data_IF_457311795669
#
_entry.id   IF_457311795669
#
_cell.length_a   1.000
_cell.length_b   1.000
_cell.length_c   1.000
_cell.angle_alpha   90.00
_cell.angle_beta   90.00
_cell.angle_gamma   90.00
#
_symmetry.space_group_name_H-M   'P 1'
#
loop_
_entity.id
_entity.type
_entity.pdbx_description
1 polymer ?
#
# COMPACT_ATOMS: atom_id res chain seq x y z
N UNK A 1 -5.41 -2.59 23.22
CA UNK A 1 -4.10 -2.10 22.59
C UNK A 1 -2.45 -1.74 23.07
N UNK A 2 -2.73 -2.01 24.60
CA UNK A 2 -1.49 -1.72 25.18
C UNK A 2 -0.64 -3.14 24.82
N UNK A 3 -1.49 -4.46 25.05
CA UNK A 3 -0.33 -5.27 24.90
C UNK A 3 -0.08 -5.62 23.31
N UNK A 4 -1.24 -5.16 21.97
CA UNK A 4 -0.69 -5.68 20.93
C UNK A 4 0.60 -4.41 20.46
N UNK A 5 0.62 -2.63 21.02
CA UNK A 5 2.07 -1.79 21.47
C UNK A 5 3.65 -2.92 21.77
N UNK A 6 3.23 -3.47 22.65
CA UNK A 6 4.16 -4.14 23.76
C UNK A 6 4.55 -5.84 22.74
N UNK A 7 3.59 -6.50 21.80
CA UNK A 7 3.77 -7.70 21.05
C UNK A 7 4.97 -7.48 20.23
N UNK A 8 4.51 -5.97 19.64
CA UNK A 8 5.24 -5.32 18.41
C UNK A 8 6.55 -4.84 18.93
N UNK A 9 6.63 -4.39 19.59
CA UNK A 9 7.75 -3.88 20.30
C UNK A 9 8.85 -5.38 20.48
N UNK A 10 8.38 -6.18 21.20
CA UNK A 10 9.21 -7.49 21.38
C UNK A 10 9.36 -8.22 20.12
N UNK A 11 8.42 -8.06 18.81
CA UNK A 11 8.80 -8.49 17.77
C UNK A 11 9.94 -8.03 17.14
N UNK A 12 9.61 -6.87 17.26
CA UNK A 12 10.79 -5.63 16.59
C UNK A 12 12.42 -6.27 16.66
N UNK A 13 12.25 -6.66 18.11
CA UNK A 13 13.69 -7.22 18.44
C UNK A 13 14.13 -8.92 17.82
N UNK A 14 13.25 -8.94 17.30
CA UNK A 14 13.49 -10.61 17.12
C UNK A 14 13.41 -10.75 15.49
N UNK A 15 14.45 -9.81 14.71
CA UNK A 15 14.20 -9.71 13.25
C UNK A 15 13.25 -10.36 12.35
N UNK A 16 12.00 -10.26 12.59
CA UNK A 16 11.10 -10.89 12.28
C UNK A 16 10.75 -10.69 10.84
N UNK A 17 10.57 -11.71 9.82
CA UNK A 17 10.83 -11.19 8.39
C UNK A 17 9.20 -11.19 7.70
N UNK A 18 7.91 -12.01 8.48
CA UNK A 18 6.65 -11.90 8.29
C UNK A 18 5.97 -11.27 9.12
N UNK A 19 5.24 -10.14 9.19
CA UNK A 19 4.17 -9.55 10.05
C UNK A 19 2.74 -9.57 9.29
N UNK A 20 1.91 -10.27 10.16
CA UNK A 20 0.67 -9.97 9.72
C UNK A 20 -0.37 -9.13 10.84
N UNK A 21 -0.94 -7.89 10.68
CA UNK A 21 -1.60 -7.60 11.45
C UNK A 21 -2.99 -7.13 11.23
N UNK A 22 -4.41 -7.91 11.47
CA UNK A 22 -5.17 -7.63 11.10
C UNK A 22 -6.27 -7.59 12.24
N UNK A 23 -7.29 -6.21 11.90
CA UNK A 23 -8.00 -5.74 13.26
C UNK A 23 -9.21 -5.59 12.06
N UNK A 24 -10.19 -6.95 12.86
CA UNK A 24 -11.37 -7.04 12.72
C UNK A 24 -12.98 -6.44 13.12
N UNK A 25 -12.47 -5.63 13.71
CA UNK A 25 -13.29 -4.32 14.50
C UNK A 25 -14.11 -3.56 13.45
N UNK A 26 -15.21 -3.33 13.46
CA UNK A 26 -16.05 -1.76 12.46
C UNK A 26 -15.54 -0.78 12.09
N UNK A 27 -14.75 -0.14 13.08
CA UNK A 27 -14.23 0.89 13.59
C UNK A 27 -12.82 1.38 13.29
N UNK A 28 -11.98 1.25 12.66
CA UNK A 28 -10.48 1.05 12.33
C UNK A 28 -9.57 2.14 13.78
N UNK A 29 -8.81 0.97 14.40
CA UNK A 29 -8.56 1.57 16.25
C UNK A 29 -7.46 2.42 15.70
N UNK A 30 -6.76 3.19 17.17
CA UNK A 30 -5.48 4.04 17.51
C UNK A 30 -4.42 3.34 16.89
N UNK A 31 -3.56 4.11 15.78
CA UNK A 31 -2.65 4.12 15.20
C UNK A 31 -1.47 3.05 16.08
N UNK A 32 -0.38 2.28 14.97
CA UNK A 32 0.25 1.27 15.52
C UNK A 32 2.07 1.84 15.03
N UNK A 33 2.30 3.10 15.07
CA UNK A 33 3.34 3.22 15.11
C UNK A 33 4.66 2.54 15.59
N UNK A 34 4.94 1.69 17.03
CA UNK A 34 5.68 0.87 17.13
C UNK A 34 6.03 -0.25 15.33
N UNK A 35 5.22 -0.24 14.93
CA UNK A 35 5.16 -1.55 14.18
C UNK A 35 6.91 -1.11 12.83
N UNK A 36 6.93 -0.15 12.66
CA UNK A 36 8.07 0.68 12.08
C UNK A 36 9.40 -0.02 12.39
N UNK A 37 9.24 -0.19 13.63
CA UNK A 37 10.62 -0.41 14.20
C UNK A 37 10.76 -1.87 13.74
N UNK A 38 9.97 -2.67 13.14
CA UNK A 38 10.65 -3.83 12.42
C UNK A 38 10.90 -4.31 11.07
N UNK A 39 12.07 -3.54 11.42
CA UNK A 39 13.40 -3.38 9.97
C UNK A 39 13.77 -4.27 9.30
N UNK A 40 13.48 -6.16 9.68
CA UNK A 40 13.66 -6.77 9.10
C UNK A 40 12.59 -7.46 8.14
N UNK A 41 11.42 -7.05 8.14
CA UNK A 41 10.28 -7.56 7.57
C UNK A 41 10.39 -7.32 5.93
N UNK A 42 10.37 -8.30 5.12
CA UNK A 42 10.37 -8.78 3.67
C UNK A 42 8.93 -8.74 3.14
N UNK A 43 8.02 -9.20 4.55
CA UNK A 43 6.79 -9.39 4.01
C UNK A 43 5.61 -8.96 5.35
N UNK A 44 5.10 -7.15 4.76
CA UNK A 44 4.16 -6.94 5.92
C UNK A 44 2.22 -6.40 5.33
N UNK A 45 1.68 -7.64 5.96
CA UNK A 45 -0.07 -7.53 5.71
C UNK A 45 -0.52 -6.80 7.20
N UNK A 46 -1.43 -5.94 6.49
CA UNK A 46 -1.79 -4.47 7.60
C UNK A 46 -2.99 -4.46 7.11
N UNK A 47 -3.73 -4.21 8.53
CA UNK A 47 -5.42 -4.04 7.76
C UNK A 47 -6.18 -3.68 9.11
N UNK A 48 -7.36 -3.40 8.51
CA UNK A 48 -8.27 -2.36 9.91
C UNK A 48 -8.04 -1.78 10.91
N UNK A 49 -6.94 -0.24 10.43
CA UNK A 49 -6.26 0.09 10.99
C UNK A 49 -6.03 1.71 10.25
N UNK A 50 -5.72 2.52 11.21
CA UNK A 50 -5.26 3.69 10.49
C UNK A 50 -3.96 4.27 10.55
N UNK A 51 -3.14 4.84 9.81
CA UNK A 51 -1.35 4.81 9.38
C UNK A 51 -1.66 6.20 9.52
N UNK A 52 -0.69 7.00 10.36
CA UNK A 52 -0.16 8.03 10.39
C UNK A 52 1.22 7.89 9.86
N UNK A 53 2.47 8.57 9.30
CA UNK A 53 3.39 8.15 9.50
C UNK A 53 4.42 9.33 10.42
N UNK A 54 5.64 8.70 11.17
CA UNK A 54 6.12 9.36 11.55
C UNK A 54 6.87 10.24 10.91
N UNK A 55 6.74 11.48 11.42
CA UNK A 55 7.93 12.47 10.61
C UNK A 55 9.39 11.84 10.45
N UNK A 56 9.75 11.00 10.98
CA UNK A 56 11.50 10.12 10.76
C UNK A 56 10.98 8.75 10.34
N UNK A 57 9.91 8.48 9.70
CA UNK A 57 9.76 7.33 9.51
C UNK A 57 10.90 7.13 8.18
N UNK A 58 11.87 6.13 8.30
CA UNK A 58 12.91 5.87 7.43
C UNK A 58 12.48 4.48 6.41
N UNK A 59 11.02 4.06 6.57
CA UNK A 59 10.69 3.28 5.63
C UNK A 59 11.07 1.75 6.20
N UNK A 60 10.54 0.87 5.13
CA UNK A 60 11.14 0.12 5.35
C UNK A 60 11.63 -0.96 4.53
N UNK A 61 13.25 -0.57 4.70
CA UNK A 61 14.35 -1.33 3.33
C UNK A 61 14.32 -2.56 2.81
N UNK A 62 13.66 -3.70 3.70
CA UNK A 62 13.98 -4.62 3.11
C UNK A 62 12.67 -5.07 2.97
N UNK A 63 11.42 -4.55 2.82
CA UNK A 63 9.96 -5.09 2.53
C UNK A 63 10.16 -5.28 0.69
N UNK A 64 9.32 -6.81 0.41
CA UNK A 64 9.60 -7.31 -0.69
C UNK A 64 7.58 -7.10 -1.18
N UNK A 65 6.99 -7.82 -0.08
CA UNK A 65 5.65 -7.51 -0.31
C UNK A 65 4.99 -6.32 1.02
N UNK A 66 3.97 -6.51 0.49
CA UNK A 66 2.97 -5.30 1.18
C UNK A 66 1.62 -5.82 0.85
N UNK A 67 0.70 -5.65 1.68
CA UNK A 67 -0.81 -5.68 1.39
C UNK A 67 -1.63 -4.94 2.67
N UNK A 68 -2.10 -4.20 2.21
CA UNK A 68 -2.78 -3.40 2.97
C UNK A 68 -4.29 -3.41 2.42
N UNK A 69 -5.24 -3.59 3.79
CA UNK A 69 -6.83 -3.99 3.35
C UNK A 69 -7.94 -2.73 4.78
N UNK A 70 -8.80 -2.63 3.83
CA UNK A 70 -9.18 -1.51 4.51
C UNK A 70 -8.33 -0.37 5.79
N UNK A 71 -7.21 0.39 5.34
CA UNK A 71 -6.21 0.75 5.84
C UNK A 71 -6.54 2.44 5.48
N UNK A 72 -6.79 3.34 6.46
CA UNK A 72 -6.50 4.84 6.29
C UNK A 72 -5.44 5.46 6.31
N UNK A 73 -5.09 6.60 5.49
CA UNK A 73 -3.46 7.18 5.70
C UNK A 73 -4.52 9.07 5.70
N UNK A 74 -3.00 9.20 6.41
CA UNK A 74 -3.79 10.55 5.91
C UNK A 74 -2.88 11.56 4.89
N UNK A 75 -3.55 12.71 4.39
CA UNK A 75 -3.51 13.32 2.66
C UNK A 75 -1.89 12.82 2.70
N UNK A 76 -1.00 12.51 1.43
CA UNK A 76 0.25 12.54 1.08
C UNK A 76 0.36 11.70 1.65
N UNK A 77 0.11 10.56 2.97
CA UNK A 77 1.27 9.94 3.66
C UNK A 77 1.46 8.38 2.68
N UNK A 78 0.69 7.89 1.98
CA UNK A 78 0.43 6.66 1.25
C UNK A 78 1.77 6.74 0.34
N UNK A 79 1.82 8.51 -0.41
CA UNK A 79 3.00 7.84 -1.42
C UNK A 79 4.33 7.97 -0.50
N UNK A 80 4.38 8.84 0.45
CA UNK A 80 5.59 8.69 1.13
C UNK A 80 5.91 7.32 2.09
N UNK A 81 5.09 6.50 2.09
CA UNK A 81 5.37 5.45 3.03
C UNK A 81 5.77 4.49 1.49
N UNK A 82 5.33 4.40 0.73
CA UNK A 82 5.68 3.38 -0.49
C UNK A 82 6.40 3.95 -0.92
N UNK A 83 7.38 5.05 -1.21
CA UNK A 83 8.56 5.89 -1.83
C UNK A 83 10.01 5.43 -0.79
N UNK A 84 9.45 5.26 0.62
CA UNK A 84 10.25 4.53 1.72
C UNK A 84 10.32 3.11 1.52
N UNK A 85 9.76 2.59 0.79
CA UNK A 85 10.06 1.36 0.92
C UNK A 85 10.90 1.00 -0.65
N UNK A 86 12.11 1.28 -0.84
CA UNK A 86 12.79 0.80 -1.97
C UNK A 86 13.04 -0.81 -2.58
N UNK A 87 12.61 -1.52 -1.89
CA UNK A 87 12.88 -3.09 -2.51
C UNK A 87 11.52 -3.29 -2.68
N UNK A 88 10.40 -2.53 -2.67
CA UNK A 88 9.28 -3.13 -2.66
C UNK A 88 8.60 -3.79 -4.17
N UNK A 89 8.33 -5.38 -4.38
CA UNK A 89 8.44 -5.36 -5.55
C UNK A 89 6.93 -6.02 -5.76
N UNK A 90 6.01 -6.18 -4.60
CA UNK A 90 4.35 -6.58 -4.66
C UNK A 90 3.77 -6.02 -3.43
N UNK A 91 2.67 -4.88 -4.17
CA UNK A 91 2.03 -4.19 -3.23
C UNK A 91 0.28 -4.42 -4.04
N UNK A 92 -0.48 -4.71 -2.39
CA UNK A 92 -1.85 -5.37 -2.45
C UNK A 92 -2.20 -4.25 -2.12
N UNK A 93 -3.51 -3.36 -2.47
CA UNK A 93 -3.81 -2.55 -1.78
C UNK A 93 -5.82 -3.08 -1.52
N UNK A 94 -6.37 -2.72 -0.78
CA UNK A 94 -7.75 -3.23 -1.02
C UNK A 94 -8.56 -2.02 0.28
N UNK A 95 -9.97 -2.08 -0.67
CA UNK A 95 -10.99 -1.03 0.58
C UNK A 95 -10.67 0.34 1.53
N UNK A 96 -9.25 0.37 0.61
CA UNK A 96 -8.52 1.65 1.61
C UNK A 96 -9.14 3.19 0.60
N UNK A 97 -9.87 3.64 1.82
CA UNK A 97 -10.99 4.91 1.12
C UNK A 97 -10.65 6.69 0.66
N UNK A 98 -9.03 6.61 0.61
CA UNK A 98 -8.41 7.67 0.63
C UNK A 98 -7.21 8.27 -0.74
N UNK A 99 -8.06 7.54 -1.85
CA UNK A 99 -7.05 7.99 -2.55
C UNK A 99 -8.30 8.01 -4.47
N UNK A 100 -7.99 9.68 -4.42
CA UNK A 100 -8.56 9.91 -5.52
C UNK A 100 -7.41 9.94 -6.65
N UNK A 101 -6.04 9.57 -6.46
CA UNK A 101 -5.21 10.27 -7.78
C UNK A 101 -4.23 9.12 -6.69
N UNK A 102 -3.51 7.96 -7.71
CA UNK A 102 -2.48 7.03 -7.25
C UNK A 102 -1.16 7.72 -7.95
N UNK A 103 0.11 8.28 -7.37
CA UNK A 103 1.19 8.86 -7.66
C UNK A 103 2.32 8.43 -7.10
N UNK A 104 3.02 7.42 -7.26
CA UNK A 104 3.85 6.88 -6.29
C UNK A 104 5.43 6.32 -6.76
N UNK A 105 6.69 6.58 -6.26
CA UNK A 105 7.71 5.69 -6.85
C UNK A 105 8.11 4.60 -6.41
N UNK A 106 8.03 3.54 -7.13
CA UNK A 106 8.39 2.36 -6.99
C UNK A 106 9.00 1.68 -7.94
N UNK A 107 10.63 1.92 -7.92
CA UNK A 107 11.15 1.01 -9.08
C UNK A 107 11.44 -0.09 -9.18
N UNK A 108 11.27 -0.78 -8.60
CA UNK A 108 11.44 -1.92 -8.26
C UNK A 108 10.50 -2.52 -8.11
N UNK A 109 8.98 -2.52 -8.28
CA UNK A 109 7.81 -3.21 -8.21
C UNK A 109 7.11 -3.76 -9.57
N UNK A 110 7.05 -5.22 -9.60
CA UNK A 110 6.81 -5.73 -10.46
C UNK A 110 5.35 -6.45 -10.37
N UNK A 111 4.37 -6.55 -9.05
CA UNK A 111 2.94 -6.96 -8.97
C UNK A 111 2.21 -5.56 -8.45
N UNK A 112 0.99 -4.73 -8.98
CA UNK A 112 0.40 -4.12 -8.16
C UNK A 112 -0.76 -4.44 -8.60
N UNK A 113 -1.72 -4.80 -7.08
CA UNK A 113 -3.08 -5.07 -6.79
C UNK A 113 -3.84 -3.32 -6.61
N UNK A 114 -4.38 -3.39 -7.34
CA UNK A 114 -5.60 -2.41 -6.26
C UNK A 114 -6.97 -3.06 -6.45
N UNK A 115 -7.70 -2.80 -5.36
CA UNK A 115 -9.49 -2.79 -5.79
C UNK A 115 -9.55 -1.36 -4.95
N UNK A 116 -10.15 -0.90 -6.55
CA UNK A 116 -10.67 0.64 -6.21
C UNK A 116 -12.29 0.72 -6.06
N UNK A 117 -12.17 1.66 -5.28
CA UNK A 117 -13.48 2.27 -4.63
C UNK A 117 -13.96 3.51 -5.13
N UNK A 118 -14.93 3.89 -5.26
CA UNK A 118 -15.68 4.64 -6.47
C UNK A 118 -15.43 5.98 -6.20
N UNK A 119 -13.84 6.51 -5.64
CA UNK A 119 -13.20 7.60 -5.33
C UNK A 119 -11.97 7.96 -6.21
N UNK A 120 -11.66 6.66 -6.43
CA UNK A 120 -10.44 6.78 -7.77
C UNK A 120 -10.27 7.24 -8.87
N UNK A 121 -10.11 8.18 -9.07
CA UNK A 121 -10.10 9.00 -10.46
C UNK A 121 -9.23 8.59 -11.31
N UNK A 122 -7.95 8.27 -10.96
CA UNK A 122 -6.48 7.90 -12.05
C UNK A 122 -5.61 7.46 -11.36
N UNK A 123 -4.64 6.66 -11.74
CA UNK A 123 -3.35 6.08 -11.94
C UNK A 123 -2.16 6.81 -12.75
N UNK A 124 -0.85 7.14 -12.03
CA UNK A 124 0.67 7.17 -12.59
C UNK A 124 1.60 6.24 -12.18
N UNK A 125 1.49 5.37 -13.47
CA UNK A 125 2.54 4.29 -13.53
C UNK A 125 4.38 4.90 -14.07
N UNK A 126 4.03 6.17 -14.28
CA UNK A 126 5.58 6.42 -14.47
C UNK A 126 6.85 6.35 -14.51
N UNK A 127 6.98 6.39 -12.70
CA UNK A 127 7.72 5.75 -11.99
C UNK A 127 7.82 4.32 -11.29
N UNK A 128 6.92 3.48 -12.14
CA UNK A 128 6.94 2.19 -11.53
C UNK A 128 7.28 1.13 -12.54
N UNK A 129 8.84 1.45 -13.43
CA UNK A 129 9.37 0.77 -14.89
C UNK A 129 9.11 -0.49 -14.63
N UNK A 130 9.33 -1.34 -13.79
CA UNK A 130 9.35 -2.80 -13.54
C UNK A 130 8.19 -3.65 -13.40
N UNK A 131 7.16 -2.75 -13.52
CA UNK A 131 5.61 -3.67 -13.65
C UNK A 131 5.50 -4.95 -14.58
N UNK A 132 5.63 -5.80 -14.21
CA UNK A 132 5.04 -7.05 -14.61
C UNK A 132 3.43 -7.46 -14.91
N UNK A 133 2.86 -7.34 -13.76
CA UNK A 133 1.26 -7.43 -13.04
C UNK A 133 0.86 -6.43 -12.86
N UNK A 134 -0.57 -6.12 -13.53
CA UNK A 134 -1.48 -5.18 -12.81
C UNK A 134 -2.72 -5.85 -12.74
N UNK A 135 -3.36 -5.54 -11.20
CA UNK A 135 -4.71 -6.15 -11.43
C UNK A 135 -5.39 -4.82 -11.03
N UNK A 136 -6.48 -4.55 -11.49
CA UNK A 136 -7.17 -3.83 -11.15
C UNK A 136 -8.59 -4.36 -11.15
N UNK A 137 -9.66 -4.25 -9.54
CA UNK A 137 -10.31 -5.04 -9.27
C UNK A 137 -11.67 -3.81 -8.43
N UNK A 138 -12.36 -3.92 -9.63
CA UNK A 138 -13.43 -2.56 -9.42
C UNK A 138 -14.81 -3.12 -8.62
N UNK A 139 -15.20 -2.50 -7.11
CA UNK A 139 -16.41 -3.05 -6.75
C UNK A 139 -17.77 -2.00 -7.74
N UNK A 140 -18.22 -2.70 -9.25
CA UNK A 140 -19.30 -1.70 -10.19
C UNK A 140 -20.63 -2.33 -9.24
N UNK A 141 -21.32 -0.67 -8.98
CA UNK A 141 -22.88 -0.59 -9.46
C UNK A 141 -22.42 0.12 -10.81
N UNK A 142 -21.63 1.02 -11.55
CA UNK A 142 -21.28 1.90 -12.89
C UNK A 142 -20.06 1.13 -13.88
N UNK A 143 -19.95 1.08 -14.58
CA UNK A 143 -18.95 0.31 -15.64
C UNK A 143 -17.68 1.15 -15.86
N UNK A 144 -16.68 0.93 -15.92
CA UNK A 144 -15.75 1.45 -16.48
C UNK A 144 -14.72 0.29 -17.54
N UNK A 145 -14.78 0.57 -18.69
CA UNK A 145 -13.72 -0.07 -19.67
C UNK A 145 -12.57 0.18 -19.58
N UNK A 146 -11.40 -1.00 -19.73
CA UNK A 146 -10.27 -1.21 -20.25
C UNK A 146 -10.07 -2.13 -21.41
N UNK A 147 -9.03 -1.78 -22.27
CA UNK A 147 -8.72 -2.30 -23.50
C UNK A 147 -7.22 -2.86 -23.26
N UNK A 148 -6.72 -3.66 -22.92
CA UNK A 148 -5.84 -4.31 -23.58
C UNK A 148 -4.43 -4.77 -22.41
N UNK A 149 -3.90 -5.96 -22.44
CA UNK A 149 -2.97 -6.18 -21.73
C UNK A 149 -1.57 -5.26 -22.07
N UNK A 150 -0.67 -5.01 -21.00
CA UNK A 150 0.25 -4.02 -21.24
C UNK A 150 1.33 -4.80 -21.63
N UNK A 151 2.49 -3.74 -23.11
CA UNK A 151 3.42 -4.54 -23.16
C UNK A 151 4.09 -3.50 -23.23
N UNK A 152 5.53 -3.84 -22.30
CA UNK A 152 6.18 -3.11 -22.13
C UNK A 152 7.09 -1.50 -22.00
N UNK A 153 6.58 -0.83 -22.82
CA UNK A 153 6.68 0.55 -23.42
C UNK A 153 5.47 1.69 -23.75
N UNK A 154 4.25 1.82 -22.67
CA UNK A 154 3.72 3.26 -23.12
C UNK A 154 3.16 4.10 -21.98
N UNK A 155 3.90 5.46 -22.59
CA UNK A 155 3.51 6.41 -21.95
C UNK A 155 2.07 6.52 -20.67
N UNK A 156 2.55 7.85 -19.36
CA UNK A 156 0.82 8.04 -19.15
C UNK A 156 -0.12 7.91 -19.63
N UNK A 157 -0.85 7.38 -18.31
CA UNK A 157 -2.44 7.08 -18.49
C UNK A 157 -3.13 8.01 -18.13
N UNK A 158 -3.64 8.72 -19.34
CA UNK A 158 -4.58 10.26 -19.04
C UNK A 158 -5.65 9.69 -18.93
N UNK A 159 -6.52 9.56 -17.82
CA UNK A 159 -7.89 9.28 -17.98
C UNK A 159 -8.54 10.69 -17.80
N UNK A 160 -9.10 11.36 -18.49
CA UNK A 160 -9.60 12.68 -18.57
C UNK A 160 -11.31 12.29 -18.49
N UNK A 161 -11.95 12.84 -16.89
CA UNK A 161 -13.31 12.57 -17.06
C UNK A 161 -13.73 14.12 -17.22
N UNK A 162 -14.99 14.09 -18.43
CA UNK A 162 -15.42 15.28 -18.61
C UNK A 162 -16.67 15.23 -17.72
#
# INVERSE_FOLDING_TARGET
MEYLNMWILFLSRREIKYLELVNLQAVPEQMLYRVFFCKELTCFKFGGFNLSILPHFCGFQRLLSLHLEDVRFESSAFQSFISACPLLEELNISLCDCFEYFDFSAPTLEVLSLQCNQDMKSICLKKVNNLIDLILKINQDEGIWFDKKFAKNSEVFYGIMV
#
